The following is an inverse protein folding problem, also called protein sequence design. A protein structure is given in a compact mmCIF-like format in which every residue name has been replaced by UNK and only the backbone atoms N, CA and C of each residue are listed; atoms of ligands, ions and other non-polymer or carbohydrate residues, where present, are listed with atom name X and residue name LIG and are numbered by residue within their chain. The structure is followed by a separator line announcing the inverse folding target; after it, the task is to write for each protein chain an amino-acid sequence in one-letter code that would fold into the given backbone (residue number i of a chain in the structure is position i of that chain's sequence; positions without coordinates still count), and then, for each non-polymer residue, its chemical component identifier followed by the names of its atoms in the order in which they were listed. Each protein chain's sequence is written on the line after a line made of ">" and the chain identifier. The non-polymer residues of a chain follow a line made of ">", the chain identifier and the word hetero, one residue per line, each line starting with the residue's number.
data_IF_844574386070
#
_entry.id   IF_844574386070
#
_cell.length_a   1.000
_cell.length_b   1.000
_cell.length_c   1.000
_cell.angle_alpha   90.00
_cell.angle_beta   90.00
_cell.angle_gamma   90.00
#
_symmetry.space_group_name_H-M   'P 1'
#
loop_
_entity.id
_entity.type
_entity.pdbx_description
1 polymer ?
#
# COMPACT_ATOMS: atom_id res chain seq x y z
N UNK A 1 81.83 -6.00 -22.17
CA UNK A 1 81.06 -5.48 -21.58
C UNK A 1 79.62 -4.92 -22.29
N UNK A 2 78.39 -6.05 -22.45
CA UNK A 2 77.73 -5.69 -23.35
C UNK A 2 76.02 -5.57 -21.98
N UNK A 3 75.91 -4.74 -21.65
CA UNK A 3 73.82 -4.28 -20.73
C UNK A 3 73.03 -5.10 -21.71
N UNK A 4 72.44 -5.45 -21.42
CA UNK A 4 70.90 -6.17 -22.17
C UNK A 4 70.05 -5.15 -21.21
N UNK A 5 69.27 -4.69 -21.93
CA UNK A 5 68.21 -4.08 -21.91
C UNK A 5 66.72 -4.79 -21.98
N UNK A 6 65.98 -5.06 -21.21
CA UNK A 6 64.64 -5.55 -20.92
C UNK A 6 63.24 -4.36 -20.66
N UNK A 7 63.01 -5.24 -22.08
CA UNK A 7 62.05 -4.49 -22.36
C UNK A 7 60.68 -4.90 -21.76
N UNK A 8 60.17 -3.72 -20.79
CA UNK A 8 58.80 -4.14 -20.08
C UNK A 8 57.50 -4.11 -21.14
N UNK A 9 56.70 -4.61 -20.92
CA UNK A 9 55.20 -5.33 -22.11
C UNK A 9 54.60 -4.44 -21.06
N UNK A 10 54.55 -3.17 -21.18
CA UNK A 10 52.66 -2.41 -20.64
C UNK A 10 51.88 -3.45 -21.22
N UNK A 11 51.01 -3.72 -19.79
CA UNK A 11 49.74 -4.87 -19.94
C UNK A 11 48.60 -3.52 -19.90
N UNK A 12 47.86 -3.63 -21.31
CA UNK A 12 46.70 -2.46 -21.37
C UNK A 12 45.58 -3.34 -20.34
N UNK A 13 45.21 -2.73 -18.98
CA UNK A 13 44.01 -3.10 -18.03
C UNK A 13 42.80 -2.74 -18.71
N UNK A 14 42.13 -3.17 -19.89
CA UNK A 14 41.00 -3.27 -19.96
C UNK A 14 39.57 -2.80 -19.31
N UNK A 15 39.64 -1.99 -18.89
CA UNK A 15 38.35 -1.07 -17.77
C UNK A 15 37.15 -1.49 -18.36
N UNK A 16 36.14 -2.84 -17.95
CA UNK A 16 35.09 -3.07 -18.40
C UNK A 16 33.67 -2.25 -17.63
N UNK A 17 33.54 -1.53 -18.48
CA UNK A 17 32.39 -0.42 -18.00
C UNK A 17 31.00 -1.19 -18.16
N UNK A 18 30.75 -1.19 -16.59
CA UNK A 18 29.75 -2.24 -16.66
C UNK A 18 28.15 -1.74 -16.92
N UNK A 19 27.52 -1.08 -18.41
CA UNK A 19 26.09 -0.24 -18.28
C UNK A 19 25.29 -0.78 -17.28
N UNK A 20 25.15 -0.07 -16.37
CA UNK A 20 23.46 -0.13 -15.72
C UNK A 20 22.71 -0.07 -16.52
N UNK A 21 22.14 -0.81 -17.03
CA UNK A 21 20.66 -1.30 -17.48
C UNK A 21 19.87 -0.18 -16.90
N UNK A 22 19.91 0.66 -16.78
CA UNK A 22 18.35 1.35 -16.58
C UNK A 22 17.12 0.69 -16.68
N UNK A 23 16.42 -0.38 -15.76
CA UNK A 23 14.95 -0.50 -15.77
C UNK A 23 14.17 0.38 -16.38
N UNK A 24 13.40 -0.06 -17.63
CA UNK A 24 12.60 0.73 -18.24
C UNK A 24 11.53 1.95 -16.91
N UNK A 25 10.94 2.55 -16.80
CA UNK A 25 10.54 3.49 -15.94
C UNK A 25 8.90 2.70 -15.54
N UNK A 26 9.11 2.23 -14.41
CA UNK A 26 7.57 1.76 -13.98
C UNK A 26 6.02 2.39 -14.57
N UNK A 27 5.61 1.70 -15.37
CA UNK A 27 4.71 1.74 -15.49
C UNK A 27 3.55 2.23 -14.87
N UNK A 28 2.94 3.21 -14.38
CA UNK A 28 1.84 3.51 -13.85
C UNK A 28 0.76 2.53 -14.07
N UNK A 29 0.91 1.49 -13.08
CA UNK A 29 -0.13 0.82 -13.37
C UNK A 29 -1.58 0.65 -12.39
N UNK A 30 -1.31 2.11 -11.55
CA UNK A 30 -2.26 2.58 -11.08
C UNK A 30 -3.42 2.64 -11.79
N UNK A 31 -3.86 3.58 -13.15
CA UNK A 31 -4.39 4.22 -13.66
C UNK A 31 -5.52 2.55 -14.23
N UNK A 32 -5.44 2.04 -14.70
CA UNK A 32 -5.59 0.76 -15.09
C UNK A 32 -6.54 -0.08 -14.48
N UNK A 33 -6.57 -0.51 -12.83
CA UNK A 33 -7.42 -0.66 -11.53
C UNK A 33 -8.03 -0.16 -11.23
N UNK A 34 -8.01 1.48 -11.60
CA UNK A 34 -8.91 2.39 -10.37
C UNK A 34 -10.12 2.75 -11.53
N UNK A 35 -9.59 2.06 -12.70
CA UNK A 35 -11.03 2.78 -13.85
C UNK A 35 -11.81 1.65 -13.47
N UNK A 36 -11.55 0.21 -13.04
CA UNK A 36 -12.32 -1.01 -13.48
C UNK A 36 -13.04 -1.70 -11.89
N UNK A 37 -12.43 -0.76 -10.84
CA UNK A 37 -12.55 -1.66 -9.50
C UNK A 37 -11.49 -2.23 -9.05
N UNK A 38 -11.66 -3.61 -8.19
CA UNK A 38 -11.00 -4.29 -7.95
C UNK A 38 -11.83 -5.23 -7.10
N UNK A 39 -11.42 -6.65 -7.08
CA UNK A 39 -11.76 -7.64 -6.58
C UNK A 39 -10.88 -7.62 -5.25
N UNK A 40 -11.97 -8.07 -4.32
CA UNK A 40 -11.56 -8.51 -2.56
C UNK A 40 -12.01 -10.02 -2.21
N UNK A 41 -11.24 -10.29 -1.59
CA UNK A 41 -11.15 -11.54 -0.90
C UNK A 41 -10.97 -11.59 0.56
N UNK A 42 -12.79 -11.91 0.79
CA UNK A 42 -13.10 -12.08 1.96
C UNK A 42 -12.74 -13.08 2.85
N UNK A 43 -12.55 -13.38 3.63
CA UNK A 43 -11.94 -14.50 4.65
C UNK A 43 -12.88 -15.27 4.94
N UNK A 44 -12.81 -16.74 5.08
CA UNK A 44 -13.79 -17.17 5.53
C UNK A 44 -13.88 -17.29 7.36
N UNK A 45 -14.06 -18.27 7.91
CA UNK A 45 -14.21 -18.66 9.21
C UNK A 45 -12.47 -18.82 9.72
N UNK A 46 -11.93 -18.67 10.74
CA UNK A 46 -10.42 -18.97 11.06
C UNK A 46 -9.22 -18.03 10.88
N UNK A 47 -8.49 -19.40 10.08
CA UNK A 47 -7.40 -18.64 9.43
C UNK A 47 -6.74 -19.17 8.59
N UNK A 48 -5.90 -18.43 8.00
CA UNK A 48 -5.76 -18.58 6.59
C UNK A 48 -4.00 -18.50 5.96
N UNK A 49 -3.42 -19.34 5.81
CA UNK A 49 -1.78 -18.98 5.40
C UNK A 49 -1.49 -18.02 4.00
N UNK A 50 -0.52 -17.23 4.00
CA UNK A 50 0.27 -16.44 2.97
C UNK A 50 1.21 -17.31 2.78
N UNK A 51 1.33 -17.28 1.34
CA UNK A 51 2.66 -18.15 0.95
C UNK A 51 3.53 -16.71 0.02
N UNK A 52 4.93 -16.67 0.02
CA UNK A 52 5.55 -15.91 -1.24
C UNK A 52 5.39 -16.50 -1.74
N UNK A 53 4.62 -17.69 -2.88
CA UNK A 53 4.59 -17.78 -3.77
C UNK A 53 3.55 -19.17 -4.25
N UNK A 54 2.94 -19.06 -5.58
CA UNK A 54 1.84 -19.92 -5.84
C UNK A 54 2.83 -21.20 -5.58
N UNK A 55 2.05 -22.36 -4.72
CA UNK A 55 2.68 -23.77 -4.37
C UNK A 55 3.79 -23.78 -3.19
N UNK A 56 4.32 -22.25 -2.87
CA UNK A 56 5.39 -22.50 -2.00
C UNK A 56 4.66 -23.64 -0.74
N UNK A 57 5.48 -24.14 0.09
CA UNK A 57 5.21 -24.46 1.35
C UNK A 57 5.50 -23.96 2.09
N UNK A 58 6.41 -22.60 1.92
CA UNK A 58 7.02 -22.00 3.17
C UNK A 58 5.69 -20.53 3.94
N UNK A 59 5.08 -20.61 4.41
CA UNK A 59 4.40 -19.25 4.98
C UNK A 59 5.13 -18.51 5.53
N UNK A 60 4.69 -17.21 5.26
CA UNK A 60 5.30 -15.48 5.56
C UNK A 60 4.47 -15.27 6.33
N UNK A 61 3.18 -15.26 6.48
CA UNK A 61 2.34 -15.21 7.65
C UNK A 61 1.18 -15.70 8.01
N UNK A 62 0.47 -15.66 8.81
CA UNK A 62 -1.11 -16.27 9.12
C UNK A 62 -1.73 -15.17 9.22
N UNK A 63 -3.14 -15.31 8.21
CA UNK A 63 -4.31 -14.23 8.42
C UNK A 63 -5.54 -14.70 9.18
N UNK A 64 -5.88 -13.94 10.25
CA UNK A 64 -6.83 -14.10 10.92
C UNK A 64 -8.46 -13.59 10.25
N UNK A 65 -9.15 -14.35 10.19
CA UNK A 65 -10.73 -13.84 9.71
C UNK A 65 -11.37 -12.45 9.60
N UNK A 66 -10.77 -11.73 11.27
CA UNK A 66 -10.78 -10.84 11.58
C UNK A 66 -9.58 -10.40 11.76
N UNK A 67 -9.59 -8.66 11.18
CA UNK A 67 -8.15 -7.86 11.75
C UNK A 67 -8.47 -7.24 13.28
N UNK A 68 -7.37 -6.75 13.48
CA UNK A 68 -6.70 -6.25 15.13
C UNK A 68 -7.70 -4.80 15.76
N UNK A 69 -8.49 -5.07 14.56
CA UNK A 69 -9.76 -3.84 15.10
C UNK A 69 -11.27 -4.12 15.05
N UNK A 70 -11.39 -5.75 15.27
CA UNK A 70 -12.29 -7.06 14.79
C UNK A 70 -13.27 -6.69 13.52
N UNK A 71 -12.68 -6.07 12.46
CA UNK A 71 -13.43 -5.82 11.29
C UNK A 71 -13.09 -7.30 10.46
N UNK A 72 -13.81 -7.92 9.75
CA UNK A 72 -13.56 -9.12 8.92
C UNK A 72 -12.91 -9.10 7.76
N UNK A 73 -12.02 -9.40 7.95
CA UNK A 73 -10.36 -9.25 6.92
C UNK A 73 -11.38 -9.35 5.87
N UNK A 74 -10.95 -8.55 4.91
CA UNK A 74 -10.97 -8.15 3.60
C UNK A 74 -9.51 -7.94 2.41
N UNK A 75 -8.91 -8.28 1.52
CA UNK A 75 -7.43 -8.52 1.21
C UNK A 75 -8.36 -8.11 -0.38
N UNK A 76 -7.42 -6.87 -0.90
CA UNK A 76 -7.46 -6.56 -2.36
C UNK A 76 -6.66 -7.19 -3.25
N UNK A 77 -7.18 -7.97 -3.86
CA UNK A 77 -6.46 -8.91 -5.01
C UNK A 77 -5.74 -8.19 -6.02
N UNK A 78 -4.84 -8.74 -5.90
CA UNK A 78 -3.34 -7.67 -7.19
C UNK A 78 -3.44 -8.65 -8.66
N UNK A 79 -3.62 -10.12 -8.67
CA UNK A 79 -3.76 -10.93 -9.31
C UNK A 79 -4.35 -12.33 -9.32
N UNK A 80 -5.13 -13.02 -10.02
CA UNK A 80 -5.40 -14.48 -10.78
C UNK A 80 -4.29 -15.29 -10.78
N UNK A 81 -3.97 -15.95 -10.64
CA UNK A 81 -3.15 -17.17 -10.78
C UNK A 81 -3.01 -18.56 -10.74
N UNK A 82 -4.37 -19.03 -11.82
CA UNK A 82 -4.87 -20.79 -11.26
C UNK A 82 -5.52 -20.35 -9.91
N UNK A 83 -5.42 -21.37 -9.30
CA UNK A 83 -6.12 -21.46 -7.74
C UNK A 83 -5.44 -20.35 -6.90
N UNK A 84 -4.67 -20.05 -7.63
CA UNK A 84 -3.94 -19.01 -6.28
C UNK A 84 -4.30 -17.15 -6.40
N UNK A 85 -4.69 -16.36 -5.13
CA UNK A 85 -4.71 -14.93 -5.47
C UNK A 85 -3.70 -14.32 -5.04
N UNK A 86 -3.24 -13.37 -5.42
CA UNK A 86 -2.33 -12.63 -4.63
C UNK A 86 -2.91 -11.17 -4.54
N UNK A 87 -2.39 -10.97 -2.89
CA UNK A 87 -3.34 -10.33 -2.49
C UNK A 87 -2.47 -9.55 -1.39
N UNK A 88 -2.96 -8.12 -1.31
CA UNK A 88 -2.14 -7.15 -0.19
C UNK A 88 -2.60 -7.31 1.38
N UNK A 89 -2.17 -7.62 2.55
CA UNK A 89 -2.20 -8.00 3.78
C UNK A 89 -1.43 -6.72 4.64
N UNK A 90 -2.05 -6.61 5.68
CA UNK A 90 -1.36 -5.81 6.69
C UNK A 90 -0.24 -6.74 7.69
N UNK A 91 -0.18 -8.41 7.05
CA UNK A 91 0.66 -8.98 7.92
C UNK A 91 2.25 -9.21 7.28
N UNK A 92 2.28 -8.38 5.85
CA UNK A 92 3.23 -8.18 5.17
C UNK A 92 3.64 -6.75 4.99
N UNK A 93 5.30 -6.06 4.89
CA UNK A 93 5.65 -5.14 4.23
C UNK A 93 4.85 -4.19 3.58
N UNK A 94 5.21 -2.95 2.98
CA UNK A 94 4.92 -2.50 2.26
C UNK A 94 5.21 -2.86 0.70
N UNK A 95 4.40 -2.92 -0.16
CA UNK A 95 4.85 -3.51 -1.64
C UNK A 95 5.26 -4.59 -1.32
N UNK A 96 4.71 -5.84 -0.23
CA UNK A 96 5.09 -7.50 -0.78
C UNK A 96 3.54 -7.87 -0.78
N UNK A 97 4.09 -8.67 -1.59
CA UNK A 97 2.22 -9.22 -1.55
C UNK A 97 2.55 -11.01 -1.23
N UNK A 98 1.12 -11.54 -0.88
CA UNK A 98 1.16 -12.96 -0.60
C UNK A 98 0.19 -13.35 -1.46
N UNK A 99 0.62 -14.68 -1.49
CA UNK A 99 -0.49 -16.01 -2.61
C UNK A 99 -0.95 -16.46 -1.30
N UNK A 100 -2.72 -16.40 -1.44
CA UNK A 100 -4.17 -17.57 -1.02
C UNK A 100 -4.64 -18.18 -2.10
N UNK A 101 -5.00 -19.88 -1.39
CA UNK A 101 -6.20 -20.54 -2.22
C UNK A 101 -7.38 -19.60 -2.59
N UNK A 102 -7.94 -19.68 -3.68
CA UNK A 102 -9.20 -19.14 -4.29
C UNK A 102 -10.71 -19.70 -3.44
N UNK A 103 -10.42 -21.21 -2.38
CA UNK A 103 -11.33 -22.14 -2.23
C UNK A 103 -11.19 -21.10 -0.64
N UNK A 104 -9.92 -20.43 -0.15
CA UNK A 104 -10.10 -20.49 1.13
C UNK A 104 -10.88 -19.16 1.56
N UNK A 105 -11.34 -18.15 0.49
CA UNK A 105 -11.81 -16.79 0.35
C UNK A 105 -12.97 -16.91 -0.43
N UNK A 106 -14.23 -16.06 -0.30
CA UNK A 106 -15.46 -15.55 -1.09
C UNK A 106 -14.78 -14.33 -1.97
N UNK A 107 -14.90 -14.17 -3.12
CA UNK A 107 -14.26 -13.00 -3.83
C UNK A 107 -15.08 -12.38 -4.56
N UNK A 108 -15.46 -11.02 -4.02
CA UNK A 108 -16.34 -10.09 -4.58
C UNK A 108 -15.56 -9.03 -5.25
N UNK A 109 -16.58 -7.98 -6.03
CA UNK A 109 -16.00 -6.87 -6.34
C UNK A 109 -16.39 -5.68 -6.05
N UNK A 110 -15.17 -4.73 -5.68
CA UNK A 110 -15.40 -3.58 -5.46
C UNK A 110 -15.64 -2.39 -6.62
N UNK A 111 -16.06 -1.72 -7.14
CA UNK A 111 -16.40 -0.80 -8.09
C UNK A 111 -15.53 0.36 -7.76
N UNK A 112 -15.24 0.72 -6.57
CA UNK A 112 -14.73 1.77 -6.15
C UNK A 112 -12.88 1.34 -5.38
N UNK A 113 -12.41 2.83 -6.27
CA UNK A 113 -11.28 2.52 -5.36
C UNK A 113 -10.34 3.80 -5.10
N UNK A 114 -9.60 4.46 -4.52
CA UNK A 114 -9.05 5.38 -3.91
C UNK A 114 -7.50 5.62 -4.33
N UNK A 115 -7.54 7.03 -4.78
CA UNK A 115 -6.32 7.13 -5.59
C UNK A 115 -6.32 8.49 -4.84
N UNK A 116 -4.74 8.52 -4.23
CA UNK A 116 -3.91 9.72 -3.40
C UNK A 116 -2.87 9.87 -4.39
N UNK A 117 -2.86 11.38 -4.51
CA UNK A 117 -1.80 12.43 -5.29
C UNK A 117 -1.05 13.03 -3.90
N UNK A 118 -0.11 12.59 -4.04
CA UNK A 118 0.83 13.32 -2.85
C UNK A 118 1.30 14.54 -3.17
N UNK A 119 1.76 14.49 -4.13
CA UNK A 119 2.34 15.83 -4.85
C UNK A 119 1.25 17.26 -5.08
N UNK A 120 -0.11 16.49 -5.24
CA UNK A 120 -1.26 17.80 -5.13
C UNK A 120 -2.07 17.38 -4.27
N UNK A 121 -1.49 17.00 -2.99
CA UNK A 121 -1.95 16.69 -1.77
C UNK A 121 -3.57 16.16 -2.06
N UNK A 122 -3.93 15.82 -3.19
CA UNK A 122 -5.46 15.23 -3.41
C UNK A 122 -6.12 13.90 -3.28
N UNK A 123 -6.65 13.32 -2.92
CA UNK A 123 -7.69 12.13 -2.52
C UNK A 123 -9.03 12.18 -3.29
N UNK A 124 -8.76 10.99 -4.41
CA UNK A 124 -9.83 10.93 -5.24
C UNK A 124 -10.39 9.68 -5.03
N UNK A 125 -12.24 9.80 -5.36
CA UNK A 125 -12.32 8.59 -4.75
C UNK A 125 -13.21 8.02 -6.34
N UNK A 126 -12.77 6.81 -7.09
CA UNK A 126 -13.24 6.76 -8.37
C UNK A 126 -14.31 5.67 -8.43
N UNK A 127 -14.99 5.99 -9.28
CA UNK A 127 -16.63 4.24 -8.94
C UNK A 127 -16.11 4.22 -10.72
N UNK A 128 -16.32 2.99 -11.03
CA UNK A 128 -15.98 2.87 -12.47
C UNK A 128 -15.71 3.50 -13.82
N UNK A 129 -14.69 4.13 -13.18
CA UNK A 129 -13.89 4.87 -14.25
C UNK A 129 -13.87 6.86 -13.83
N UNK A 130 -15.29 6.74 -12.88
CA UNK A 130 -15.71 8.15 -12.95
C UNK A 130 -14.89 8.86 -11.37
N UNK A 131 -14.29 10.06 -11.26
CA UNK A 131 -14.42 10.60 -10.13
C UNK A 131 -15.79 11.03 -9.15
N UNK A 132 -16.23 10.48 -8.49
CA UNK A 132 -17.18 10.68 -7.48
C UNK A 132 -17.16 11.26 -6.12
N UNK A 133 -15.92 11.74 -6.11
CA UNK A 133 -15.08 12.54 -4.85
C UNK A 133 -13.85 13.14 -4.98
N UNK A 134 -13.41 14.07 -5.07
CA UNK A 134 -12.42 14.66 -5.00
C UNK A 134 -12.40 15.85 -2.99
N UNK A 135 -11.00 15.62 -2.81
CA UNK A 135 -10.68 16.42 -1.20
C UNK A 135 -9.39 16.61 -1.30
N UNK A 136 -8.86 17.76 -0.99
CA UNK A 136 -7.49 17.97 -0.40
C UNK A 136 -7.36 17.01 0.81
N UNK A 137 -5.93 16.75 0.70
CA UNK A 137 -5.75 15.66 2.44
C UNK A 137 -4.67 16.29 2.73
N UNK A 138 -4.21 16.06 3.84
CA UNK A 138 -2.86 16.47 4.34
C UNK A 138 -1.82 15.34 4.22
N UNK A 139 -0.98 15.00 4.36
CA UNK A 139 0.18 14.06 4.39
C UNK A 139 0.99 14.10 5.01
N UNK A 140 2.03 12.70 5.11
CA UNK A 140 3.20 12.98 5.67
C UNK A 140 4.11 13.66 5.88
N UNK A 141 5.01 14.06 7.20
CA UNK A 141 6.14 15.46 7.16
C UNK A 141 7.38 14.53 6.13
N UNK A 142 8.39 15.36 5.87
CA UNK A 142 9.13 14.81 5.19
C UNK A 142 10.31 13.73 6.06
N UNK A 143 9.84 13.69 7.38
CA UNK A 143 11.22 13.02 8.24
C UNK A 143 9.56 11.25 8.49
N UNK A 144 8.59 11.50 7.95
CA UNK A 144 7.71 10.71 8.48
C UNK A 144 6.73 10.82 7.14
N UNK A 145 7.22 10.24 5.98
CA UNK A 145 6.55 10.37 4.64
C UNK A 145 5.61 9.23 4.98
N UNK A 146 4.11 9.75 3.90
CA UNK A 146 2.82 8.95 3.69
C UNK A 146 3.51 7.76 2.27
N UNK A 147 3.41 6.25 2.90
CA UNK A 147 4.56 5.44 1.57
C UNK A 147 3.53 5.42 0.74
N UNK A 148 4.43 5.13 -0.62
CA UNK A 148 3.92 4.94 -1.63
C UNK A 148 3.38 3.58 -1.76
N UNK A 149 2.77 3.26 -2.93
CA UNK A 149 2.55 1.68 -3.11
C UNK A 149 0.62 1.73 -2.90
N UNK A 150 0.74 0.33 -3.28
CA UNK A 150 -1.06 0.08 -3.38
C UNK A 150 -1.31 -0.85 -1.99
N UNK A 151 -2.26 -0.44 -1.25
CA UNK A 151 -2.88 -0.35 -0.13
C UNK A 151 -4.26 -1.12 -0.33
N UNK A 152 -5.01 -1.57 0.74
CA UNK A 152 -6.20 -1.85 0.97
C UNK A 152 -7.06 -1.22 2.28
N UNK A 153 -8.85 -0.86 1.98
CA UNK A 153 -9.11 -0.11 3.85
C UNK A 153 -9.23 -1.55 3.76
N UNK A 154 -9.25 -1.49 5.57
CA UNK A 154 -8.49 -2.89 6.20
C UNK A 154 -10.00 -2.63 7.20
N UNK A 155 -10.08 -1.59 7.66
CA UNK A 155 -11.28 -1.18 8.99
C UNK A 155 -12.08 -0.09 8.46
N UNK A 156 -12.85 0.19 9.08
CA UNK A 156 -13.91 1.64 9.91
C UNK A 156 -14.16 1.76 10.65
N UNK A 157 -13.28 2.76 11.43
CA UNK A 157 -13.79 2.77 12.88
C UNK A 157 -14.51 4.38 13.12
N UNK A 158 -15.22 4.23 13.93
CA UNK A 158 -16.27 5.71 14.59
C UNK A 158 -15.44 5.32 16.21
N UNK A 159 -15.80 6.10 17.35
CA UNK A 159 -15.34 6.46 18.40
C UNK A 159 -14.67 6.34 18.87
N UNK A 160 -13.29 6.38 18.18
CA UNK A 160 -11.64 6.36 18.68
C UNK A 160 -11.74 7.99 18.68
N UNK A 161 -10.81 7.88 19.85
CA UNK A 161 -9.98 9.23 20.18
C UNK A 161 -10.77 10.57 19.48
N UNK A 162 -11.64 11.05 19.22
CA UNK A 162 -11.96 12.19 18.60
C UNK A 162 -11.03 13.64 18.22
N UNK A 163 -10.22 13.41 19.41
CA UNK A 163 -9.05 14.50 19.66
C UNK A 163 -8.28 14.39 18.63
N UNK A 164 -7.69 13.19 18.60
CA UNK A 164 -6.89 12.97 17.53
C UNK A 164 -6.94 12.35 16.12
N UNK A 165 -8.34 12.17 15.91
CA UNK A 165 -8.41 11.07 14.71
C UNK A 165 -9.82 11.91 14.14
N UNK A 166 -10.65 12.61 14.69
CA UNK A 166 -11.99 13.48 14.58
C UNK A 166 -12.44 12.04 14.47
N UNK A 167 -14.06 12.04 13.69
CA UNK A 167 -15.40 11.45 13.83
C UNK A 167 -14.73 9.61 13.65
N UNK A 168 -13.94 9.88 13.21
CA UNK A 168 -14.20 8.52 12.13
C UNK A 168 -12.76 8.02 11.28
N UNK A 169 -11.88 6.83 11.18
CA UNK A 169 -10.87 6.46 10.72
C UNK A 169 -10.82 4.95 9.34
N UNK A 170 -10.75 5.58 8.40
CA UNK A 170 -10.46 4.16 7.37
C UNK A 170 -8.88 3.80 7.55
N UNK A 171 -8.95 2.43 7.75
CA UNK A 171 -7.41 2.11 8.51
C UNK A 171 -7.09 1.25 6.93
N UNK A 172 -5.58 1.44 6.97
CA UNK A 172 -5.35 0.99 5.56
C UNK A 172 -4.51 -0.31 5.87
N UNK A 173 -3.67 -1.27 5.05
CA UNK A 173 -2.81 -2.01 4.95
C UNK A 173 -1.41 -1.48 5.09
N UNK A 174 -1.20 -0.46 5.40
CA UNK A 174 0.10 0.31 4.79
C UNK A 174 0.61 0.79 6.37
N UNK A 175 1.67 0.90 6.38
CA UNK A 175 2.64 0.71 7.06
C UNK A 175 3.68 1.72 7.46
N UNK A 176 3.73 2.44 8.61
CA UNK A 176 4.90 3.57 8.76
C UNK A 176 5.73 3.00 8.98
N UNK A 177 6.93 3.55 7.83
CA UNK A 177 8.57 2.72 8.72
C UNK A 177 9.59 3.88 8.72
N UNK A 178 9.07 5.21 9.14
CA UNK A 178 9.75 5.65 9.91
C UNK A 178 9.13 6.62 10.84
N UNK A 179 9.01 6.02 11.85
CA UNK A 179 8.50 6.39 12.94
C UNK A 179 8.97 7.18 14.10
N UNK A 180 8.62 8.36 14.92
CA UNK A 180 9.52 8.75 15.76
C UNK A 180 10.13 8.32 16.63
N UNK A 181 11.14 8.52 17.13
CA UNK A 181 11.72 7.48 18.53
C UNK A 181 10.40 7.74 19.56
N UNK A 182 10.53 6.84 20.01
CA UNK A 182 9.63 6.99 21.46
C UNK A 182 8.06 6.57 20.67
N UNK A 183 7.54 6.82 19.76
CA UNK A 183 6.32 7.10 19.71
C UNK A 183 5.67 5.94 20.11
N UNK A 184 4.40 6.12 20.71
CA UNK A 184 3.59 5.26 21.47
C UNK A 184 2.37 4.40 20.91
N UNK A 185 2.45 4.64 19.78
CA UNK A 185 1.16 4.48 19.11
C UNK A 185 1.85 2.94 17.56
N UNK A 186 0.50 2.55 17.62
CA UNK A 186 0.83 1.63 16.15
C UNK A 186 1.46 2.23 14.97
N UNK A 187 2.13 1.18 14.08
CA UNK A 187 2.35 1.85 12.81
C UNK A 187 1.61 1.94 11.46
N UNK A 188 0.40 1.45 11.56
CA UNK A 188 -0.54 1.49 10.67
C UNK A 188 -0.97 2.70 10.08
N UNK A 189 -0.82 3.28 8.94
CA UNK A 189 -1.54 4.32 8.17
C UNK A 189 -3.25 4.36 8.45
N UNK A 190 -3.84 5.53 8.36
CA UNK A 190 -4.76 5.74 7.89
C UNK A 190 -5.21 7.18 7.23
N UNK A 191 -6.90 7.22 7.08
CA UNK A 191 -7.52 8.25 6.51
C UNK A 191 -8.44 8.96 7.67
N UNK A 192 -7.84 9.91 8.25
CA UNK A 192 -8.64 10.15 9.49
C UNK A 192 -8.71 11.88 9.46
N UNK A 193 -9.29 12.30 10.57
CA UNK A 193 -9.37 13.80 10.84
C UNK A 193 -8.01 14.02 11.58
N UNK A 194 -7.86 15.15 11.41
CA UNK A 194 -6.82 16.41 11.92
C UNK A 194 -6.50 17.51 11.29
N UNK A 195 -5.42 18.21 11.78
CA UNK A 195 -4.98 19.51 11.22
C UNK A 195 -4.48 19.59 10.18
N UNK A 196 -4.15 20.61 9.37
CA UNK A 196 -2.84 20.53 8.00
C UNK A 196 -3.65 19.82 6.67
N UNK A 197 -5.24 20.11 6.52
CA UNK A 197 -5.25 19.82 5.13
C UNK A 197 -4.74 20.41 4.11
N UNK A 198 -4.11 20.05 2.80
CA UNK A 198 -3.49 20.36 1.94
C UNK A 198 -2.02 20.85 2.47
N UNK A 199 -1.53 20.09 3.59
CA UNK A 199 0.21 20.23 3.87
C UNK A 199 1.04 18.49 4.07
N UNK A 200 1.76 19.05 4.26
CA UNK A 200 2.73 17.76 4.95
C UNK A 200 3.33 17.83 5.94
N UNK A 201 2.99 17.74 7.07
CA UNK A 201 2.56 17.34 8.29
C UNK A 201 2.36 16.37 9.42
N UNK A 202 1.57 15.34 9.10
CA UNK A 202 1.44 14.08 10.07
C UNK A 202 2.50 13.34 10.13
N UNK A 203 2.27 12.41 10.56
CA UNK A 203 3.51 11.71 10.95
C UNK A 203 3.26 9.78 9.75
N UNK A 204 2.48 10.49 9.24
CA UNK A 204 2.37 9.32 7.51
C UNK A 204 1.31 9.17 7.29
N UNK A 205 -0.12 9.33 8.05
CA UNK A 205 -1.33 9.31 8.39
C UNK A 205 -1.73 10.43 6.91
N UNK A 206 -2.99 10.04 6.40
CA UNK A 206 -3.59 11.39 5.85
C UNK A 206 -4.64 11.67 6.44
N UNK A 207 -5.00 13.44 6.35
CA UNK A 207 -5.54 14.01 7.09
C UNK A 207 -6.75 14.82 6.18
N UNK A 208 -8.20 14.01 6.57
CA UNK A 208 -9.20 14.35 5.72
C UNK A 208 -10.28 15.23 6.40
N UNK A 209 -11.05 16.37 6.32
CA UNK A 209 -12.32 17.18 7.10
C UNK A 209 -12.94 15.83 7.12
N UNK A 210 -13.97 16.39 8.33
CA UNK A 210 -15.14 15.59 8.72
C UNK A 210 -16.08 14.59 7.74
N UNK A 211 -16.54 15.70 6.60
CA UNK A 211 -17.64 15.78 5.87
C UNK A 211 -16.96 14.67 4.52
N UNK A 212 -15.78 15.18 4.73
CA UNK A 212 -15.05 13.52 3.56
C UNK A 212 -15.09 12.42 4.13
N UNK A 213 -14.78 12.60 5.63
CA UNK A 213 -14.35 11.33 6.04
C UNK A 213 -15.88 10.22 6.16
N UNK A 214 -17.08 11.29 6.67
CA UNK A 214 -18.13 10.22 6.86
C UNK A 214 -18.87 10.14 5.71
N UNK A 215 -18.72 11.04 4.42
CA UNK A 215 -19.16 10.34 2.97
C UNK A 215 -17.85 8.99 2.28
N UNK A 216 -16.36 9.01 2.76
CA UNK A 216 -15.55 7.40 2.29
C UNK A 216 -16.09 7.12 3.33
N UNK A 217 -16.91 6.41 4.48
CA UNK A 217 -16.88 5.74 5.60
C UNK A 217 -18.45 4.73 5.33
N UNK A 218 -19.38 6.26 4.59
CA UNK A 218 -20.70 5.52 3.87
C UNK A 218 -20.52 4.92 3.04
N UNK A 219 -19.23 5.26 1.38
CA UNK A 219 -19.24 4.64 0.41
C UNK A 219 -18.07 3.06 0.12
N UNK A 220 -17.12 3.64 1.09
CA UNK A 220 -16.51 2.78 0.21
C UNK A 220 -16.09 1.84 1.45
N UNK A 221 -16.06 0.47 0.72
CA UNK A 221 -16.27 -0.85 1.32
C UNK A 221 -15.05 -1.33 1.63
N UNK A 222 -14.92 -2.27 3.27
CA UNK A 222 -13.83 -2.80 3.33
C UNK A 222 -12.99 -3.81 1.86
N UNK A 223 -11.57 -3.98 1.92
CA UNK A 223 -10.90 -4.16 1.24
C UNK A 223 -10.68 -3.32 -0.37
N UNK A 224 -11.84 -2.01 -0.41
CA UNK A 224 -11.22 -1.56 -1.34
C UNK A 224 -10.23 -1.05 -1.65
N UNK A 225 -9.38 -0.88 -2.84
CA UNK A 225 -8.27 -0.44 -3.26
C UNK A 225 -7.97 0.27 -3.20
N UNK A 226 -6.65 1.07 -2.45
CA UNK A 226 -5.99 2.56 -2.40
C UNK A 226 -4.86 2.31 -2.84
N UNK A 227 -4.54 3.33 -3.93
CA UNK A 227 -3.34 3.71 -4.98
C UNK A 227 -2.88 5.18 -4.20
N UNK A 228 -1.52 4.90 -3.65
CA UNK A 228 -0.47 6.50 -3.26
C UNK A 228 0.24 6.37 -4.59
N UNK A 229 0.64 7.13 -4.77
CA UNK A 229 1.83 8.01 -5.59
C UNK A 229 2.44 9.41 -5.28
N UNK A 230 3.58 9.87 -6.13
CA UNK A 230 3.82 11.09 -5.72
C UNK A 230 2.83 12.46 -6.66
#
# INVERSE_FOLDING_TARGET
>A
MRRSYAAYAAGAVAAAVSAVLAAPGGTVVGSAALRHGSQVAWLKEGSVALHPAPGSPQVSATIASRTEFGSRTSLPVIAARGEWLEVISTKLRNGVHGFIRRWQVRVTRSPLAIDIDLSGRLLRLWRRGTVVLRAAVGIGAARTPTPIGRFGVTDKLTGVNPAAYGCCVLALSAHQTHLPPGWPGGDRIAIHGGGGIGAATSNGCLHATESVLRRLLRLVPLGTQVVIHP
#
